data_IF_930870386350
#
_entry.id   IF_930870386350
#
_cell.length_a   1.000
_cell.length_b   1.000
_cell.length_c   1.000
_cell.angle_alpha   90.00
_cell.angle_beta   90.00
_cell.angle_gamma   90.00
#
_symmetry.space_group_name_H-M   'P 1'
#
loop_
_entity.id
_entity.type
_entity.pdbx_description
1 polymer ?
#
# COMPACT_ATOMS: atom_id res chain seq x y z
N UNK A 1 8.40 21.25 -0.36
CA UNK A 1 7.93 19.05 -0.67
C UNK A 1 8.75 19.02 -1.90
N UNK A 2 8.40 19.67 -3.25
CA UNK A 2 9.43 19.51 -4.28
C UNK A 2 10.65 19.79 -4.28
N UNK A 3 11.61 20.68 -3.55
CA UNK A 3 12.87 21.46 -3.37
C UNK A 3 13.58 20.05 -2.86
N UNK A 4 12.84 19.13 -1.76
CA UNK A 4 13.40 18.56 -0.81
C UNK A 4 13.36 16.67 -2.17
N UNK A 5 12.73 16.84 -2.64
CA UNK A 5 12.44 15.86 -3.61
C UNK A 5 13.61 15.87 -4.40
N UNK A 6 13.65 17.16 -5.40
CA UNK A 6 14.71 17.36 -6.32
C UNK A 6 16.09 17.22 -5.93
N UNK A 7 15.82 17.99 -4.62
CA UNK A 7 17.47 17.92 -3.84
C UNK A 7 17.82 16.71 -3.18
N UNK A 8 17.09 15.67 -3.05
CA UNK A 8 16.98 14.17 -3.18
C UNK A 8 17.62 13.07 -4.17
N UNK A 9 17.53 14.03 -5.30
CA UNK A 9 17.89 13.25 -6.34
C UNK A 9 19.84 13.86 -6.81
N UNK A 10 20.04 12.97 -5.81
CA UNK A 10 21.64 13.35 -5.79
C UNK A 10 23.24 12.79 -6.99
N UNK A 11 22.03 12.79 -7.96
CA UNK A 11 23.13 12.08 -9.62
C UNK A 11 22.74 13.03 -10.87
N UNK A 12 21.96 14.45 -10.73
CA UNK A 12 21.69 15.36 -11.77
C UNK A 12 21.95 16.27 -11.28
N UNK A 13 22.85 16.96 -12.06
CA UNK A 13 22.70 18.37 -12.20
C UNK A 13 21.91 19.20 -12.64
N UNK A 14 20.66 19.44 -11.50
CA UNK A 14 19.71 19.93 -12.60
C UNK A 14 19.86 21.35 -12.61
N UNK A 15 20.06 21.74 -13.84
CA UNK A 15 20.41 23.18 -14.31
C UNK A 15 19.06 23.41 -13.83
N UNK A 16 19.20 25.18 -13.28
CA UNK A 16 18.39 25.83 -12.53
C UNK A 16 16.86 26.11 -13.71
N UNK A 17 17.41 26.58 -15.16
CA UNK A 17 16.84 26.33 -15.99
C UNK A 17 15.37 24.80 -15.89
N UNK A 18 15.94 24.30 -15.89
CA UNK A 18 15.18 22.76 -15.90
C UNK A 18 14.06 22.69 -14.59
N UNK A 19 14.79 23.45 -13.47
CA UNK A 19 13.94 23.84 -11.99
C UNK A 19 12.85 24.58 -11.71
N UNK A 20 12.97 25.89 -12.84
CA UNK A 20 12.18 26.60 -12.80
C UNK A 20 11.42 26.29 -14.29
N UNK A 21 11.48 25.42 -14.78
CA UNK A 21 10.77 25.00 -16.04
C UNK A 21 9.38 23.48 -15.49
N UNK A 22 10.18 23.06 -14.56
CA UNK A 22 9.49 21.87 -13.80
C UNK A 22 8.67 22.47 -12.83
N UNK A 23 9.09 23.68 -11.43
CA UNK A 23 7.99 24.36 -11.06
C UNK A 23 6.91 24.69 -11.26
N UNK A 24 7.33 25.52 -12.65
CA UNK A 24 6.32 25.98 -13.19
C UNK A 24 5.35 25.12 -14.10
N UNK A 25 5.70 23.97 -14.45
CA UNK A 25 4.80 23.04 -14.92
C UNK A 25 3.74 22.38 -13.86
N UNK A 26 4.36 22.36 -12.65
CA UNK A 26 4.23 21.44 -11.41
C UNK A 26 2.59 23.16 -11.13
N UNK A 27 3.55 23.97 -10.67
CA UNK A 27 2.62 25.01 -10.35
C UNK A 27 1.40 25.47 -11.47
N UNK A 28 1.77 25.17 -12.97
CA UNK A 28 0.60 25.25 -13.53
C UNK A 28 -0.52 23.92 -13.82
N UNK A 29 0.21 22.93 -13.64
CA UNK A 29 -0.92 22.21 -13.53
C UNK A 29 -1.59 22.17 -12.08
N UNK A 30 -0.81 22.21 -10.84
CA UNK A 30 -1.83 22.26 -9.69
C UNK A 30 -2.72 24.03 -9.25
N UNK A 31 -2.26 24.74 -10.03
CA UNK A 31 -2.86 26.25 -10.49
C UNK A 31 -4.40 25.72 -11.12
N UNK A 32 -4.08 24.53 -12.34
CA UNK A 32 -6.01 24.50 -13.20
C UNK A 32 -6.46 23.28 -12.26
N UNK A 33 -5.78 22.83 -11.57
CA UNK A 33 -6.57 21.85 -10.86
C UNK A 33 -7.02 22.35 -9.11
N UNK A 34 -6.65 23.23 -8.99
CA UNK A 34 -7.01 23.84 -7.77
C UNK A 34 -8.60 24.99 -8.20
N UNK A 35 -7.97 25.39 -9.30
CA UNK A 35 -9.31 26.14 -10.30
C UNK A 35 -9.74 25.52 -10.59
N UNK A 36 -10.29 24.16 -10.89
CA UNK A 36 -11.09 23.22 -11.15
C UNK A 36 -11.97 22.95 -9.98
N UNK A 37 -11.13 22.68 -8.56
CA UNK A 37 -11.58 22.57 -7.46
C UNK A 37 -12.47 23.64 -7.11
N UNK A 38 -11.79 24.62 -6.97
CA UNK A 38 -12.74 26.01 -6.56
C UNK A 38 -14.23 26.53 -7.40
N UNK A 39 -14.00 26.10 -9.00
CA UNK A 39 -14.96 26.16 -9.64
C UNK A 39 -16.16 25.43 -9.75
N UNK A 40 -16.02 23.87 -9.52
CA UNK A 40 -16.66 22.96 -8.66
C UNK A 40 -17.21 23.17 -7.30
N UNK A 41 -16.87 23.95 -6.46
CA UNK A 41 -17.02 23.98 -5.03
C UNK A 41 -17.88 25.46 -5.55
N UNK A 42 -17.87 26.03 -6.03
CA UNK A 42 -18.69 27.11 -6.27
C UNK A 42 -20.01 26.97 -7.08
N UNK A 43 -19.63 25.53 -8.41
CA UNK A 43 -20.88 25.27 -8.61
C UNK A 43 -21.67 24.46 -7.73
N UNK A 44 -21.14 23.78 -7.01
CA UNK A 44 -21.54 23.05 -5.88
C UNK A 44 -22.59 23.67 -4.82
N UNK A 45 -22.06 24.52 -4.53
CA UNK A 45 -22.55 25.31 -3.61
C UNK A 45 -23.55 26.55 -3.73
N UNK A 46 -23.60 27.05 -4.98
CA UNK A 46 -24.60 28.10 -5.82
C UNK A 46 -25.96 27.57 -4.70
N UNK A 47 -26.06 28.79 -4.15
CA UNK A 47 -27.50 28.87 -3.72
C UNK A 47 -28.47 28.69 -4.21
N UNK A 48 -28.89 28.80 -5.73
CA UNK A 48 -29.99 28.82 -6.45
C UNK A 48 -29.73 27.23 -7.08
N UNK A 49 -28.77 26.66 -7.48
CA UNK A 49 -28.52 25.08 -7.60
C UNK A 49 -29.06 24.52 -7.18
N UNK A 50 -28.64 24.63 -5.81
CA UNK A 50 -28.88 23.87 -4.64
C UNK A 50 -30.52 23.91 -4.03
N UNK A 51 -30.84 24.96 -4.03
CA UNK A 51 -32.47 25.19 -4.23
C UNK A 51 -33.11 24.15 -4.47
N UNK A 52 -32.87 24.70 -6.28
CA UNK A 52 -33.63 23.90 -7.31
C UNK A 52 -33.09 22.48 -7.37
N UNK A 53 -31.93 22.14 -7.09
CA UNK A 53 -31.58 20.13 -6.73
C UNK A 53 -32.61 19.77 -5.09
N UNK A 54 -33.29 20.93 -4.67
CA UNK A 54 -33.62 20.04 -3.33
C UNK A 54 -35.03 20.36 -3.34
N UNK A 55 -35.77 20.82 -4.43
CA UNK A 55 -37.11 21.51 -4.40
C UNK A 55 -37.84 21.02 -3.96
N UNK A 56 -37.93 19.62 -4.63
CA UNK A 56 -38.97 18.64 -4.61
C UNK A 56 -38.85 18.43 -3.10
N UNK A 57 -37.85 18.26 -2.78
CA UNK A 57 -37.53 17.53 -0.82
C UNK A 57 -38.16 18.67 -0.15
N UNK A 58 -37.46 20.48 -0.24
CA UNK A 58 -38.27 21.65 0.12
C UNK A 58 -39.87 21.19 0.08
N UNK A 59 -40.60 21.27 -0.82
CA UNK A 59 -42.16 20.92 -0.86
C UNK A 59 -42.86 19.41 -0.44
N UNK A 60 -42.19 18.67 -0.42
CA UNK A 60 -42.18 17.70 0.19
C UNK A 60 -42.14 18.01 1.88
N UNK A 61 -41.51 18.06 2.79
CA UNK A 61 -40.88 18.72 3.83
C UNK A 61 -42.30 19.56 4.24
N UNK A 62 -42.23 20.70 3.50
CA UNK A 62 -43.22 21.56 3.80
C UNK A 62 -44.82 21.10 3.72
N UNK A 63 -45.00 20.59 3.11
CA UNK A 63 -46.28 19.26 2.83
C UNK A 63 -46.62 18.41 4.26
N UNK A 64 -45.75 18.07 4.15
CA UNK A 64 -45.42 16.81 6.01
C UNK A 64 -45.94 18.04 6.96
N UNK A 65 -45.40 19.43 7.17
CA UNK A 65 -45.18 19.76 8.17
C UNK A 65 -47.02 20.87 8.21
N UNK A 66 -47.34 21.25 6.81
CA UNK A 66 -48.55 21.73 6.62
C UNK A 66 -49.51 20.97 7.00
N UNK A 67 -49.57 19.68 6.86
CA UNK A 67 -50.32 18.42 7.22
C UNK A 67 -50.25 17.98 9.00
N UNK A 68 -49.30 18.40 9.51
CA UNK A 68 -49.47 18.06 11.01
C UNK A 68 -48.67 16.27 11.16
N UNK A 69 -48.01 15.92 10.12
CA UNK A 69 -47.46 14.77 10.30
C UNK A 69 -46.85 14.36 10.80
N UNK A 70 -46.02 13.83 11.77
CA UNK A 70 -45.10 13.57 12.39
C UNK A 70 -43.62 13.57 11.69
N UNK A 71 -43.11 14.62 12.09
CA UNK A 71 -41.56 14.55 11.15
C UNK A 71 -40.15 13.43 11.93
N UNK A 72 -40.44 13.26 13.22
CA UNK A 72 -39.37 12.75 13.94
C UNK A 72 -38.97 11.49 13.16
N UNK A 73 -39.96 10.31 13.01
CA UNK A 73 -39.58 9.08 12.36
C UNK A 73 -38.97 9.85 11.16
N UNK A 74 -39.36 10.24 9.84
CA UNK A 74 -38.62 10.83 8.97
C UNK A 74 -37.14 11.23 8.80
N UNK A 75 -37.17 12.06 9.52
CA UNK A 75 -35.92 13.02 10.11
C UNK A 75 -34.92 12.21 10.55
N UNK A 76 -35.25 11.46 11.39
CA UNK A 76 -33.97 10.42 11.59
C UNK A 76 -33.76 9.58 11.15
N UNK A 77 -34.69 8.93 9.99
CA UNK A 77 -34.25 7.46 9.04
C UNK A 77 -33.30 8.67 7.89
N UNK A 78 -33.91 10.07 7.29
CA UNK A 78 -32.86 11.14 6.34
C UNK A 78 -31.42 10.93 7.21
N UNK A 79 -31.57 11.39 8.37
CA UNK A 79 -30.32 11.47 9.09
C UNK A 79 -29.25 10.51 9.22
N UNK A 80 -29.78 8.92 9.47
CA UNK A 80 -29.48 8.02 9.57
C UNK A 80 -28.86 8.01 8.13
N UNK A 81 -29.07 7.42 7.31
CA UNK A 81 -29.28 7.53 5.87
C UNK A 81 -28.43 8.06 5.20
N UNK A 82 -28.63 9.30 4.73
CA UNK A 82 -27.76 10.38 4.48
C UNK A 82 -26.51 10.67 4.67
N UNK A 83 -26.44 10.96 6.37
CA UNK A 83 -25.13 11.13 7.75
C UNK A 83 -24.57 10.25 8.18
N UNK A 84 -25.54 9.34 8.85
CA UNK A 84 -24.40 8.29 10.07
C UNK A 84 -23.82 7.36 9.02
N UNK A 85 -24.93 6.42 8.09
CA UNK A 85 -24.59 5.26 7.05
C UNK A 85 -23.48 5.32 6.21
N UNK A 86 -23.49 6.47 5.72
CA UNK A 86 -22.04 7.26 5.03
C UNK A 86 -20.68 7.13 5.76
N UNK A 87 -20.67 7.95 6.79
CA UNK A 87 -19.41 8.04 7.88
C UNK A 87 -19.48 6.74 8.36
N UNK A 88 -20.66 5.74 9.28
CA UNK A 88 -20.37 4.59 9.46
C UNK A 88 -19.55 3.19 8.82
N UNK A 89 -19.90 3.67 7.36
CA UNK A 89 -19.18 2.79 6.48
C UNK A 89 -17.78 3.35 5.90
N UNK A 90 -17.46 4.46 6.04
CA UNK A 90 -16.33 4.93 5.62
C UNK A 90 -15.48 4.97 6.59
N UNK A 91 -15.05 5.17 7.71
CA UNK A 91 -14.61 4.81 9.20
C UNK A 91 -14.31 3.27 9.30
N UNK A 92 -15.42 2.34 9.17
CA UNK A 92 -14.47 1.00 9.10
C UNK A 92 -13.87 0.29 7.64
N UNK A 93 -13.79 1.28 6.96
CA UNK A 93 -13.30 0.88 5.14
C UNK A 93 -11.86 1.38 5.66
N UNK A 94 -12.22 2.80 6.50
CA UNK A 94 -10.43 3.51 6.75
C UNK A 94 -9.49 2.46 7.82
N UNK A 95 -10.44 2.10 8.61
CA UNK A 95 -10.00 0.94 9.91
C UNK A 95 -9.41 -0.39 9.56
N UNK A 96 -10.24 -0.78 8.14
CA UNK A 96 -9.96 -2.37 8.17
C UNK A 96 -8.09 -2.70 7.32
N UNK A 97 -8.02 -1.45 6.42
CA UNK A 97 -6.68 -1.27 6.39
C UNK A 97 -5.17 -1.54 7.57
N UNK A 98 -5.07 -0.86 8.30
CA UNK A 98 -4.23 -1.17 9.25
C UNK A 98 -4.87 -2.29 10.15
N UNK A 99 -5.99 -3.09 10.35
CA UNK A 99 -6.11 -3.94 10.78
C UNK A 99 -5.38 -4.90 9.72
N UNK A 100 -5.82 -4.95 8.78
CA UNK A 100 -4.94 -6.06 8.40
C UNK A 100 -3.61 -6.45 7.99
N UNK A 101 -3.61 -5.00 8.29
CA UNK A 101 -1.34 -5.06 8.06
C UNK A 101 -1.18 -5.62 9.96
N UNK A 102 -1.92 -5.07 10.57
CA UNK A 102 -1.54 -5.51 11.92
C UNK A 102 -1.77 -7.33 12.19
N UNK A 103 -2.50 -7.40 11.98
CA UNK A 103 -3.21 -8.96 11.80
C UNK A 103 -2.04 -9.58 11.00
N UNK A 104 -1.38 -9.15 9.38
CA UNK A 104 -0.09 -9.71 9.04
C UNK A 104 1.04 -9.96 9.58
N UNK A 105 1.24 -9.02 10.24
CA UNK A 105 2.75 -8.95 11.47
C UNK A 105 2.57 -9.73 12.37
N UNK A 106 1.46 -10.07 12.52
CA UNK A 106 1.81 -11.67 13.89
C UNK A 106 2.03 -12.80 13.45
N UNK A 107 2.10 -13.18 11.80
CA UNK A 107 3.21 -13.80 11.50
C UNK A 107 4.16 -13.94 11.28
N UNK A 108 4.58 -14.81 11.02
CA UNK A 108 6.57 -15.31 11.50
C UNK A 108 6.71 -14.99 10.09
N UNK A 109 6.50 -14.87 8.68
CA UNK A 109 6.64 -14.52 7.28
C UNK A 109 6.91 -12.52 7.32
N UNK A 110 6.20 -12.21 7.91
CA UNK A 110 6.12 -10.66 8.11
C UNK A 110 6.45 -9.85 9.89
N UNK A 111 6.73 -10.81 10.76
CA UNK A 111 7.33 -10.35 11.86
C UNK A 111 8.48 -9.27 11.63
N UNK A 112 9.71 -9.88 10.88
CA UNK A 112 11.05 -9.37 10.57
C UNK A 112 11.21 -9.10 9.06
N UNK A 113 11.97 -8.42 8.65
CA UNK A 113 12.30 -8.38 7.61
C UNK A 113 13.16 -9.40 7.36
N UNK A 114 14.45 -10.23 8.20
CA UNK A 114 14.81 -11.39 7.73
C UNK A 114 14.02 -12.65 7.38
N UNK A 115 12.81 -12.63 8.44
CA UNK A 115 11.94 -13.91 8.40
C UNK A 115 10.98 -13.63 7.16
N UNK A 116 10.95 -12.43 6.63
CA UNK A 116 10.56 -12.28 5.13
C UNK A 116 10.76 -12.53 3.67
N UNK A 117 12.62 -11.70 4.10
CA UNK A 117 13.26 -12.44 3.01
C UNK A 117 13.63 -13.97 2.91
N UNK A 118 13.61 -14.65 3.84
CA UNK A 118 13.42 -16.04 3.89
C UNK A 118 12.67 -16.43 3.40
N UNK A 119 11.17 -16.54 4.08
CA UNK A 119 9.96 -16.71 3.78
C UNK A 119 9.71 -16.64 2.23
N UNK A 120 10.18 -15.53 1.62
CA UNK A 120 10.01 -15.50 0.54
C UNK A 120 11.16 -16.34 -0.40
N UNK A 121 11.83 -16.45 -0.65
CA UNK A 121 13.20 -17.66 -1.10
C UNK A 121 13.07 -18.80 -0.85
N UNK A 122 12.43 -18.94 0.11
CA UNK A 122 11.70 -20.12 0.42
C UNK A 122 10.76 -21.09 -0.65
N UNK A 123 9.85 -19.71 -0.70
CA UNK A 123 8.77 -19.73 -1.25
C UNK A 123 9.20 -20.08 -3.01
N UNK A 124 9.94 -18.91 -3.55
CA UNK A 124 10.62 -19.44 -4.87
C UNK A 124 10.99 -20.76 -5.19
N UNK A 125 12.14 -21.41 -3.85
CA UNK A 125 12.62 -22.35 -3.84
C UNK A 125 11.60 -23.43 -4.12
N UNK A 126 10.75 -23.79 -3.10
CA UNK A 126 9.24 -24.52 -3.04
C UNK A 126 8.45 -24.87 -4.48
N UNK A 127 8.13 -23.25 -4.99
CA UNK A 127 7.44 -23.24 -6.12
C UNK A 127 8.56 -23.92 -7.38
N UNK A 128 9.78 -23.81 -7.60
CA UNK A 128 11.07 -24.06 -8.48
C UNK A 128 10.63 -24.02 -9.76
N UNK A 129 10.21 -22.67 -10.48
CA UNK A 129 9.40 -22.11 -11.61
C UNK A 129 10.18 -21.14 -11.68
N UNK A 130 10.85 -21.01 -13.09
CA UNK A 130 12.08 -20.35 -13.78
C UNK A 130 11.06 -18.55 -13.95
N UNK A 131 9.82 -18.46 -14.71
CA UNK A 131 9.35 -17.96 -14.39
C UNK A 131 8.90 -16.64 -13.03
N UNK A 132 8.74 -17.22 -12.49
CA UNK A 132 8.81 -17.12 -10.68
C UNK A 132 10.21 -16.21 -10.26
N UNK A 133 11.32 -17.23 -10.56
CA UNK A 133 12.52 -16.14 -10.49
C UNK A 133 12.88 -15.33 -11.42
N UNK A 134 12.36 -15.18 -12.67
CA UNK A 134 12.69 -14.07 -13.51
C UNK A 134 11.66 -12.78 -12.98
N UNK A 135 10.83 -13.06 -12.61
CA UNK A 135 9.89 -12.02 -12.49
C UNK A 135 10.68 -11.11 -10.93
N UNK A 136 10.86 -12.34 -10.24
CA UNK A 136 11.85 -11.77 -8.51
C UNK A 136 12.85 -11.15 -9.10
N UNK A 137 13.39 -11.39 -9.60
CA UNK A 137 15.13 -10.59 -10.36
C UNK A 137 14.79 -9.33 -11.54
N UNK A 138 13.97 -9.32 -12.17
CA UNK A 138 13.83 -8.67 -13.18
C UNK A 138 12.42 -7.40 -13.24
N UNK A 139 11.89 -7.45 -11.94
CA UNK A 139 10.56 -6.98 -11.33
C UNK A 139 10.09 -7.12 -9.92
N UNK A 140 11.35 -7.01 -8.57
CA UNK A 140 11.72 -7.69 -7.70
C UNK A 140 10.15 -6.78 -7.01
N UNK A 141 10.19 -5.59 -6.89
CA UNK A 141 9.01 -5.04 -6.24
C UNK A 141 7.60 -5.13 -6.39
N UNK A 142 6.88 -5.41 -7.91
CA UNK A 142 6.38 -5.98 -8.18
C UNK A 142 5.87 -7.21 -8.08
N UNK A 143 6.90 -7.96 -8.06
CA UNK A 143 6.86 -10.11 -7.79
C UNK A 143 6.48 -9.83 -6.11
N UNK A 144 7.32 -8.30 -5.31
CA UNK A 144 6.98 -8.89 -3.59
C UNK A 144 5.68 -8.35 -3.30
N UNK A 145 5.29 -7.44 -3.93
CA UNK A 145 4.05 -6.94 -3.60
C UNK A 145 2.94 -7.55 -3.93
N UNK A 146 2.93 -8.75 -4.98
CA UNK A 146 1.85 -9.45 -5.47
C UNK A 146 1.99 -10.61 -4.40
N UNK A 147 3.36 -11.47 -4.40
CA UNK A 147 3.62 -12.16 -3.48
C UNK A 147 2.90 -11.90 -1.82
N UNK A 148 2.44 -10.97 -1.29
CA UNK A 148 2.18 -10.31 0.07
C UNK A 148 0.68 -10.27 -0.12
N UNK A 149 0.31 -9.79 -1.47
CA UNK A 149 -1.30 -9.61 -1.67
C UNK A 149 -1.64 -11.07 -1.51
N UNK A 150 -1.49 -12.07 -2.04
CA UNK A 150 -1.42 -13.21 -2.11
C UNK A 150 -1.44 -14.14 -1.02
N UNK A 151 -0.63 -13.55 -0.04
CA UNK A 151 -0.70 -14.27 1.38
C UNK A 151 -1.68 -13.69 2.28
N UNK A 152 -1.77 -12.07 1.81
CA UNK A 152 -3.36 -11.24 2.70
C UNK A 152 -4.10 -12.49 2.21
N UNK A 153 -4.63 -12.94 1.02
CA UNK A 153 -5.71 -13.48 0.20
C UNK A 153 -5.83 -14.95 1.08
N UNK A 154 -5.17 -15.51 1.48
CA UNK A 154 -4.79 -16.71 1.48
C UNK A 154 -5.18 -16.91 3.06
N UNK A 155 -4.40 -16.03 3.72
CA UNK A 155 -5.03 -15.53 5.28
C UNK A 155 -6.26 -15.54 5.35
N UNK A 156 -7.21 -14.61 5.23
CA UNK A 156 -8.50 -13.79 5.01
C UNK A 156 -9.20 -14.85 4.06
N UNK A 157 -8.91 -15.72 3.29
CA UNK A 157 -9.75 -16.84 2.98
C UNK A 157 -10.17 -17.80 3.94
N UNK A 158 -8.98 -17.79 5.00
CA UNK A 158 -9.71 -18.92 6.36
C UNK A 158 -9.77 -18.13 7.25
N UNK A 159 -9.78 -16.78 7.63
CA UNK A 159 -10.32 -16.31 8.38
C UNK A 159 -11.46 -14.94 8.12
N UNK A 160 -12.17 -14.75 9.07
CA UNK A 160 -13.63 -14.17 8.16
C UNK A 160 -12.84 -12.32 8.62
N UNK A 161 -12.56 -11.39 7.66
CA UNK A 161 -12.33 -9.87 7.96
C UNK A 161 -13.45 -9.55 8.77
N UNK A 162 -14.87 -10.13 8.47
CA UNK A 162 -15.80 -9.55 9.27
C UNK A 162 -15.99 -9.43 10.64
N UNK A 163 -14.87 -9.64 11.44
CA UNK A 163 -14.64 -9.82 12.78
C UNK A 163 -14.06 -8.37 13.04
N UNK A 164 -13.39 -7.81 12.46
CA UNK A 164 -12.87 -6.64 12.47
C UNK A 164 -13.94 -5.61 12.12
N UNK A 165 -14.40 -5.86 11.05
CA UNK A 165 -15.39 -4.67 10.35
C UNK A 165 -16.44 -5.04 11.71
N UNK A 166 -17.34 -5.82 12.04
CA UNK A 166 -17.75 -5.75 13.04
C UNK A 166 -17.78 -5.37 14.57
N UNK A 167 -16.18 -5.40 14.75
CA UNK A 167 -15.67 -4.46 16.15
C UNK A 167 -15.84 -2.97 15.93
N UNK A 168 -15.69 -2.83 14.55
CA UNK A 168 -15.38 -1.23 13.84
C UNK A 168 -16.68 -0.65 13.65
N UNK A 169 -18.03 -1.65 13.31
CA UNK A 169 -19.22 -0.88 12.95
C UNK A 169 -19.53 -1.04 14.74
N UNK A 170 -19.57 -2.11 15.79
CA UNK A 170 -20.11 -1.84 16.87
C UNK A 170 -19.90 -0.98 18.03
N UNK A 171 -18.42 -0.67 17.54
CA UNK A 171 -18.02 0.71 18.10
C UNK A 171 -18.15 1.99 17.95
N UNK A 172 -18.49 2.23 16.44
CA UNK A 172 -19.25 3.40 15.87
C UNK A 172 -20.85 3.66 16.40
N UNK A 173 -21.72 2.91 16.30
CA UNK A 173 -22.66 2.67 16.79
C UNK A 173 -22.93 2.78 18.39
N UNK A 174 -22.30 2.47 19.39
CA UNK A 174 -22.09 2.88 20.33
C UNK A 174 -21.69 4.56 20.50
N UNK A 175 -20.50 4.42 19.56
CA UNK A 175 -20.46 6.29 20.07
C UNK A 175 -21.58 6.66 19.69
N UNK A 176 -22.17 6.51 18.68
CA UNK A 176 -23.52 7.43 17.83
C UNK A 176 -24.25 7.42 19.05
N UNK A 177 -24.74 6.15 19.83
CA UNK A 177 -26.07 5.94 20.40
C UNK A 177 -25.49 6.67 22.10
N UNK A 178 -24.16 6.89 22.68
CA UNK A 178 -23.66 7.95 23.60
C UNK A 178 -23.91 9.39 23.58
N UNK A 179 -23.58 9.99 21.71
CA UNK A 179 -23.78 10.95 21.68
C UNK A 179 -25.38 11.35 21.71
N UNK A 180 -25.93 10.52 21.33
CA UNK A 180 -27.62 10.61 20.85
C UNK A 180 -27.83 10.53 22.58
N UNK A 181 -27.41 10.13 23.43
CA UNK A 181 -27.61 10.13 24.88
C UNK A 181 -27.21 11.66 25.40
N UNK A 182 -25.83 11.70 25.36
CA UNK A 182 -25.52 13.06 25.71
C UNK A 182 -26.22 14.08 25.21
N UNK A 183 -26.35 13.99 24.06
CA UNK A 183 -27.55 15.60 23.49
C UNK A 183 -28.97 15.58 23.85
N UNK A 184 -29.21 14.33 24.88
CA UNK A 184 -30.61 14.34 25.63
C UNK A 184 -30.72 14.99 26.89
N UNK A 185 -29.26 15.11 27.42
CA UNK A 185 -29.32 15.48 28.57
C UNK A 185 -28.69 16.98 28.42
N UNK A 186 -28.18 17.34 27.70
CA UNK A 186 -28.31 18.68 27.51
C UNK A 186 -29.29 19.85 27.32
N UNK A 187 -30.67 19.19 26.65
CA UNK A 187 -31.86 19.24 26.64
C UNK A 187 -31.93 21.25 26.52
N UNK A 188 -30.90 21.35 25.19
CA UNK A 188 -31.30 22.51 24.72
C UNK A 188 -31.50 23.05 23.11
N UNK A 189 -32.40 24.02 22.87
CA UNK A 189 -32.73 24.34 21.60
C UNK A 189 -33.60 23.60 21.04
N UNK A 190 -33.26 23.75 19.72
CA UNK A 190 -34.68 22.77 18.85
C UNK A 190 -33.75 21.87 18.29
N UNK A 191 -34.39 20.99 17.02
CA UNK A 191 -34.23 19.68 16.41
C UNK A 191 -31.97 19.75 15.67
N UNK A 192 -32.15 21.52 15.16
CA UNK A 192 -31.12 21.67 14.49
C UNK A 192 -30.10 21.54 15.69
N UNK A 193 -29.70 22.27 17.24
CA UNK A 193 -28.78 22.45 18.14
C UNK A 193 -28.70 21.13 18.15
N UNK A 194 -29.68 20.10 18.61
CA UNK A 194 -30.02 19.11 19.28
C UNK A 194 -28.34 18.19 18.23
N UNK A 195 -29.04 17.87 16.74
CA UNK A 195 -28.10 17.30 15.55
C UNK A 195 -26.47 17.90 15.68
N UNK A 196 -26.37 19.47 15.51
CA UNK A 196 -25.13 20.02 15.83
C UNK A 196 -24.10 19.12 16.94
N UNK A 197 -25.03 19.02 18.24
CA UNK A 197 -24.31 18.36 19.21
C UNK A 197 -23.54 16.97 19.22
N UNK A 198 -24.77 16.43 18.81
CA UNK A 198 -24.87 15.03 18.34
C UNK A 198 -22.96 14.49 16.86
N UNK A 199 -23.31 15.57 16.23
CA UNK A 199 -22.26 16.02 15.26
C UNK A 199 -20.66 16.48 15.85
N UNK A 200 -20.74 17.33 16.76
CA UNK A 200 -19.35 17.53 17.97
C UNK A 200 -19.65 16.46 18.21
N UNK A 201 -19.91 15.63 18.84
CA UNK A 201 -19.74 14.53 20.12
C UNK A 201 -19.51 13.16 19.51
N UNK A 202 -19.06 13.50 17.75
CA UNK A 202 -18.54 12.23 16.75
C UNK A 202 -17.53 12.70 15.88
N UNK A 203 -17.25 14.31 15.80
CA UNK A 203 -16.41 14.91 14.94
C UNK A 203 -15.09 14.09 14.56
N UNK A 204 -14.61 13.99 15.77
CA UNK A 204 -12.90 13.11 16.36
C UNK A 204 -12.91 11.53 15.83
N UNK A 205 -14.69 10.68 15.62
CA UNK A 205 -14.79 9.51 14.93
C UNK A 205 -15.22 9.24 13.68
N UNK A 206 -16.03 9.98 13.55
CA UNK A 206 -16.82 9.78 12.08
C UNK A 206 -17.00 11.23 11.44
N UNK A 207 -16.75 10.58 9.64
CA UNK A 207 -16.22 12.55 9.76
C UNK A 207 -17.86 12.48 8.86
N UNK A 208 -18.80 12.85 8.72
CA UNK A 208 -20.10 13.69 8.61
C UNK A 208 -19.46 14.74 7.92
N UNK A 209 -20.94 14.35 6.53
CA UNK A 209 -20.84 15.64 5.66
C UNK A 209 -21.29 16.68 6.01
N UNK A 210 -20.66 17.68 5.98
CA UNK A 210 -21.53 19.10 6.26
C UNK A 210 -22.73 19.53 4.94
N UNK A 211 -22.27 18.79 3.81
CA UNK A 211 -23.32 18.95 2.63
C UNK A 211 -24.81 18.31 3.06
N UNK A 212 -24.27 17.03 3.22
CA UNK A 212 -25.60 16.02 4.20
C UNK A 212 -26.07 16.65 4.56
N UNK A 213 -25.44 16.98 5.87
CA UNK A 213 -26.20 17.97 7.13
C UNK A 213 -26.96 18.79 6.71
N UNK A 214 -25.98 19.91 5.83
CA UNK A 214 -27.30 20.78 5.23
C UNK A 214 -27.99 20.94 4.80
N UNK A 215 -28.56 19.94 3.71
CA UNK A 215 -29.69 19.24 3.29
C UNK A 215 -30.48 18.47 4.05
N UNK A 216 -30.29 18.16 5.83
CA UNK A 216 -31.00 17.53 6.42
C UNK A 216 -31.76 18.26 7.66
N UNK A 217 -30.78 19.70 7.51
CA UNK A 217 -31.35 20.65 8.90
C UNK A 217 -32.89 21.59 7.53
N UNK A 218 -33.35 21.37 7.44
CA UNK A 218 -34.44 21.88 7.06
C UNK A 218 -35.89 21.86 7.64
N UNK A 219 -36.24 22.84 8.23
CA UNK A 219 -37.25 23.16 9.04
C UNK A 219 -38.06 21.81 10.03
N UNK A 220 -37.78 21.92 11.16
CA UNK A 220 -38.88 20.81 12.01
C UNK A 220 -39.42 21.33 13.38
N UNK A 221 -40.66 21.61 13.70
CA UNK A 221 -41.21 21.18 15.00
C UNK A 221 -40.94 19.92 15.80
N UNK A 222 -39.89 19.26 15.56
CA UNK A 222 -39.91 17.49 15.92
C UNK A 222 -39.93 17.80 17.28
N UNK A 223 -40.64 16.87 18.10
CA UNK A 223 -40.28 16.55 19.66
C UNK A 223 -38.86 15.45 19.63
N UNK A 224 -38.02 16.61 20.77
CA UNK A 224 -36.60 15.87 20.94
C UNK A 224 -36.34 14.56 21.12
N UNK A 225 -37.22 14.12 22.27
CA UNK A 225 -37.53 12.89 22.78
C UNK A 225 -37.84 11.66 21.65
N UNK A 226 -39.23 11.93 20.80
CA UNK A 226 -39.31 11.30 20.13
C UNK A 226 -38.83 11.31 19.08
N UNK A 227 -38.12 12.64 18.45
CA UNK A 227 -37.12 12.19 17.14
C UNK A 227 -35.83 11.27 17.93
N UNK A 228 -35.18 11.52 19.33
CA UNK A 228 -34.18 10.68 19.62
C UNK A 228 -34.48 9.47 20.13
N UNK A 229 -35.48 8.84 20.10
CA UNK A 229 -36.13 7.64 20.42
C UNK A 229 -36.25 6.91 19.10
N UNK A 230 -36.78 7.46 17.82
CA UNK A 230 -36.35 7.35 16.64
C UNK A 230 -35.43 7.03 16.10
N UNK A 231 -34.11 7.79 15.95
CA UNK A 231 -33.03 7.62 15.58
C UNK A 231 -32.00 6.95 16.52
N UNK A 232 -32.43 6.69 17.66
CA UNK A 232 -31.86 4.93 17.94
C UNK A 232 -32.47 3.75 17.36
N UNK A 233 -33.87 4.17 16.44
CA UNK A 233 -34.03 3.27 16.14
C UNK A 233 -33.77 2.55 14.49
N UNK A 234 -33.72 3.89 14.07
CA UNK A 234 -33.23 4.05 12.80
C UNK A 234 -31.95 3.41 12.96
N UNK A 235 -30.81 4.15 13.83
CA UNK A 235 -29.13 3.59 13.96
C UNK A 235 -29.27 1.97 14.83
N UNK A 236 -30.15 1.74 14.95
CA UNK A 236 -29.78 -0.07 14.97
C UNK A 236 -30.50 -0.53 14.00
N UNK A 237 -31.38 -0.47 12.94
CA UNK A 237 -31.80 -0.89 11.39
C UNK A 237 -30.72 -0.89 10.75
N UNK A 238 -30.34 0.26 10.57
CA UNK A 238 -28.93 0.56 9.97
C UNK A 238 -27.94 -0.54 10.46
N UNK A 239 -27.41 -0.37 11.71
CA UNK A 239 -26.31 -1.61 12.11
C UNK A 239 -26.54 -3.27 11.23
N UNK A 240 -28.08 -3.76 12.04
CA UNK A 240 -27.94 -4.65 10.80
C UNK A 240 -27.55 -4.71 9.41
N UNK A 241 -27.90 -3.68 9.23
CA UNK A 241 -27.78 -3.44 7.57
C UNK A 241 -26.92 -3.62 6.60
N UNK A 242 -26.10 -2.79 7.41
CA UNK A 242 -24.20 -2.59 7.32
C UNK A 242 -23.87 -3.99 7.85
N UNK A 243 -24.06 -4.62 9.01
CA UNK A 243 -23.55 -6.16 8.99
C UNK A 243 -23.58 -7.11 7.84
N UNK A 244 -24.90 -7.21 7.65
CA UNK A 244 -25.36 -8.18 6.97
C UNK A 244 -24.11 -7.93 5.35
N UNK A 245 -24.45 -6.58 5.05
CA UNK A 245 -23.52 -6.22 3.84
C UNK A 245 -21.82 -6.55 3.85
N UNK A 246 -21.46 -6.48 4.97
CA UNK A 246 -20.15 -6.64 5.20
C UNK A 246 -20.04 -8.24 5.23
N UNK A 247 -20.58 -8.72 5.47
CA UNK A 247 -21.10 -10.48 5.16
C UNK A 247 -20.67 -11.30 3.80
N UNK A 248 -21.36 -10.41 3.19
CA UNK A 248 -21.81 -10.27 1.39
C UNK A 248 -20.40 -10.38 0.90
N UNK A 249 -19.57 -9.66 1.37
CA UNK A 249 -18.51 -9.22 0.29
C UNK A 249 -16.91 -9.79 0.82
N UNK A 250 -16.69 -10.83 0.02
CA UNK A 250 -15.11 -11.21 0.12
C UNK A 250 -14.07 -10.36 -0.08
N UNK A 251 -12.67 -11.11 0.40
CA UNK A 251 -11.58 -10.50 1.00
C UNK A 251 -11.02 -9.09 -0.40
N UNK A 252 -11.65 -9.97 -1.24
CA UNK A 252 -10.98 -9.26 -2.43
C UNK A 252 -11.71 -8.40 -3.11
N UNK A 253 -12.84 -8.40 -3.01
CA UNK A 253 -13.67 -7.15 -3.37
C UNK A 253 -13.19 -5.78 -2.04
N UNK A 254 -13.10 -5.90 -0.61
CA UNK A 254 -12.77 -5.30 0.17
C UNK A 254 -11.61 -4.58 -0.17
N UNK A 255 -10.00 -5.55 -0.12
CA UNK A 255 -9.06 -4.83 -0.78
C UNK A 255 -9.03 -3.78 -1.82
N UNK A 256 -10.34 -4.13 -2.66
CA UNK A 256 -9.83 -2.47 -4.26
C UNK A 256 -10.49 -1.84 -3.47
N UNK A 257 -11.57 -1.44 -2.58
CA UNK A 257 -12.11 -0.09 -1.67
C UNK A 257 -11.45 0.42 -0.52
N UNK A 258 -10.72 -0.41 -0.78
CA UNK A 258 -9.65 0.97 0.93
C UNK A 258 -9.10 1.57 0.31
N UNK A 259 -8.83 2.64 1.11
CA UNK A 259 -7.80 4.02 0.84
C UNK A 259 -6.60 3.55 0.74
N UNK A 260 -6.14 2.65 2.02
CA UNK A 260 -4.42 2.37 2.07
C UNK A 260 -4.48 0.74 1.02
N UNK A 261 -3.38 0.61 0.59
CA UNK A 261 -3.33 -0.78 -0.26
C UNK A 261 -2.34 -1.56 1.28
N UNK A 262 -2.74 -2.58 1.52
CA UNK A 262 -2.21 -3.08 2.89
C UNK A 262 -0.85 -4.15 2.08
N UNK A 263 -0.83 -4.38 0.94
CA UNK A 263 0.59 -4.96 0.21
C UNK A 263 1.43 -4.14 0.36
N UNK A 264 1.36 -2.49 -0.21
CA UNK A 264 1.96 -1.55 -0.33
C UNK A 264 2.76 -1.10 1.11
N UNK A 265 2.29 -1.01 2.23
CA UNK A 265 2.46 -0.78 3.35
C UNK A 265 3.45 -1.54 3.98
N UNK A 266 3.20 -2.85 3.88
CA UNK A 266 4.10 -3.89 4.45
C UNK A 266 4.80 -3.95 3.67
N UNK A 267 5.40 -4.11 1.99
CA UNK A 267 6.46 -3.68 1.24
C UNK A 267 7.40 -2.77 1.60
N UNK A 268 6.89 -1.61 2.12
CA UNK A 268 7.57 -0.44 2.82
C UNK A 268 8.07 -0.67 4.00
N UNK A 269 7.71 -1.25 4.43
CA UNK A 269 7.47 -1.54 6.22
C UNK A 269 8.96 -2.62 6.45
N UNK A 270 8.58 -3.60 5.49
CA UNK A 270 9.65 -5.07 5.49
C UNK A 270 10.50 -4.86 4.12
N UNK A 271 10.52 -4.12 3.37
CA UNK A 271 11.47 -4.07 2.82
C UNK A 271 12.09 -2.94 2.71
N UNK A 272 11.70 -1.58 2.10
CA UNK A 272 11.99 -0.71 2.52
C UNK A 272 12.11 0.29 0.87
N UNK A 273 13.36 0.43 0.70
CA UNK A 273 13.71 1.38 -0.87
C UNK A 273 13.24 0.52 -2.09
N UNK A 274 12.97 -1.36 -1.79
CA UNK A 274 12.60 -1.72 -2.95
C UNK A 274 14.04 -1.73 -3.94
N UNK A 275 15.43 -1.13 -4.01
CA UNK A 275 16.50 -0.70 -4.42
C UNK A 275 17.11 -2.26 -5.44
N UNK A 276 17.64 -2.09 -6.10
CA UNK A 276 18.42 -3.66 -6.48
C UNK A 276 20.15 -3.32 -6.89
N UNK A 277 20.74 -4.44 -6.20
CA UNK A 277 22.38 -3.99 -6.36
C UNK A 277 22.33 -4.11 -8.83
N UNK A 278 23.01 -3.00 -8.85
CA UNK A 278 23.20 -2.93 -10.39
C UNK A 278 23.91 -4.23 -10.90
N UNK A 279 24.46 -4.78 -10.55
CA UNK A 279 25.32 -6.19 -10.99
C UNK A 279 24.33 -7.40 -11.10
N UNK A 280 24.12 -7.88 -9.68
CA UNK A 280 23.49 -9.10 -9.28
C UNK A 280 21.89 -8.83 -9.17
N UNK A 281 21.42 -7.35 -9.64
CA UNK A 281 20.03 -7.54 -8.81
C UNK A 281 19.40 -8.01 -7.58
N UNK A 282 20.16 -8.26 -6.34
CA UNK A 282 20.11 -8.39 -5.33
C UNK A 282 19.40 -7.34 -4.29
N UNK A 283 18.11 -7.73 -3.52
CA UNK A 283 17.36 -6.51 -3.02
C UNK A 283 18.09 -5.72 -2.24
N UNK A 284 18.33 -4.16 -1.80
CA UNK A 284 18.66 -3.79 -0.75
C UNK A 284 18.69 -4.21 0.76
N UNK A 285 19.29 -4.00 1.41
CA UNK A 285 19.60 -4.65 3.11
C UNK A 285 19.35 -3.15 3.81
N UNK A 286 19.59 -2.23 3.43
CA UNK A 286 19.93 -1.22 4.54
C UNK A 286 18.17 -0.59 5.27
N UNK A 287 17.24 -1.40 5.10
CA UNK A 287 16.10 -1.05 5.81
C UNK A 287 15.39 0.36 5.48
N UNK A 288 14.44 0.71 5.82
CA UNK A 288 13.37 1.51 5.56
C UNK A 288 13.95 2.62 4.31
N UNK A 289 13.06 3.41 4.28
CA UNK A 289 12.64 4.37 2.90
C UNK A 289 13.88 5.22 2.12
N UNK A 290 14.12 5.86 3.39
CA UNK A 290 15.46 6.41 3.16
C UNK A 290 16.60 6.17 3.99
N UNK A 291 17.68 5.91 3.01
CA UNK A 291 19.05 6.16 3.45
C UNK A 291 20.15 6.69 2.28
N UNK A 292 21.28 7.18 3.03
CA UNK A 292 22.36 6.99 1.62
C UNK A 292 22.94 6.02 1.01
N UNK A 293 23.31 4.87 1.55
CA UNK A 293 23.69 3.90 0.82
C UNK A 293 23.05 2.83 0.93
N UNK A 294 22.85 2.15 -0.29
CA UNK A 294 22.34 0.54 -0.57
C UNK A 294 23.59 -0.53 -0.52
N UNK A 295 23.34 -1.13 0.38
CA UNK A 295 24.33 -2.55 0.12
C UNK A 295 23.34 -4.06 0.30
N UNK A 296 23.70 -4.69 0.20
CA UNK A 296 22.94 -6.41 0.31
C UNK A 296 24.30 -7.02 0.76
N UNK A 297 23.82 -7.64 1.92
CA UNK A 297 24.96 -8.71 2.54
C UNK A 297 25.06 -10.20 1.50
N UNK A 298 23.67 -10.48 0.48
CA UNK A 298 23.60 -11.76 0.10
C UNK A 298 23.76 -11.42 -1.19
N UNK A 299 24.84 -11.36 -2.26
CA UNK A 299 25.26 -10.88 -3.48
C UNK A 299 24.98 -12.62 -4.22
N UNK A 300 24.39 -12.55 -5.77
CA UNK A 300 24.32 -13.96 -6.07
C UNK A 300 24.86 -14.00 -7.12
N UNK A 301 24.89 -14.60 -8.32
CA UNK A 301 25.81 -15.02 -9.50
C UNK A 301 25.50 -13.33 -10.29
N UNK A 302 26.33 -12.86 -10.84
CA UNK A 302 25.76 -11.86 -11.22
C UNK A 302 25.04 -12.05 -13.14
N UNK A 303 25.57 -12.90 -13.69
CA UNK A 303 24.26 -14.02 -14.72
C UNK A 303 23.31 -13.89 -14.49
N UNK A 304 22.55 -14.07 -13.11
CA UNK A 304 21.39 -13.81 -13.09
C UNK A 304 21.04 -12.38 -13.57
N UNK A 305 22.06 -11.39 -12.97
CA UNK A 305 21.54 -9.55 -13.63
C UNK A 305 21.35 -9.31 -14.52
N UNK A 306 21.48 -10.43 -15.82
CA UNK A 306 22.09 -10.72 -17.24
C UNK A 306 23.47 -10.19 -17.53
N UNK A 307 24.14 -10.10 -16.67
CA UNK A 307 25.96 -9.81 -16.72
C UNK A 307 26.33 -11.06 -17.73
N UNK A 308 27.01 -11.23 -18.76
CA UNK A 308 27.96 -12.21 -19.37
C UNK A 308 29.45 -11.43 -19.88
N UNK A 309 30.13 -12.86 -19.98
CA UNK A 309 31.68 -12.52 -20.51
C UNK A 309 31.64 -12.20 -21.75
N UNK A 310 31.64 -11.01 -22.38
CA UNK A 310 32.30 -10.51 -24.10
C UNK A 310 32.39 -11.31 -24.95
N UNK A 311 34.07 -11.79 -24.61
CA UNK A 311 34.48 -12.94 -25.76
C UNK A 311 33.67 -13.76 -26.22
N UNK A 312 33.08 -14.62 -24.63
CA UNK A 312 32.00 -15.99 -25.05
C UNK A 312 30.45 -15.77 -25.21
N UNK A 313 30.05 -14.82 -24.63
CA UNK A 313 28.47 -14.63 -24.71
C UNK A 313 28.24 -15.04 -23.56
N UNK A 314 28.67 -16.05 -22.33
CA UNK A 314 28.36 -16.77 -21.41
C UNK A 314 28.17 -15.63 -20.65
N UNK A 315 26.76 -16.43 -19.79
CA UNK A 315 26.20 -15.81 -18.24
C UNK A 315 27.87 -15.76 -17.30
N UNK A 316 27.66 -14.89 -16.56
CA UNK A 316 28.91 -14.74 -15.20
C UNK A 316 28.48 -15.53 -14.13
N UNK A 317 29.41 -16.81 -13.79
CA UNK A 317 29.05 -17.20 -11.97
C UNK A 317 29.40 -16.42 -10.88
N UNK A 318 30.49 -15.42 -11.13
CA UNK A 318 31.11 -14.85 -9.88
C UNK A 318 30.10 -13.78 -9.63
N UNK A 319 29.96 -13.58 -8.25
CA UNK A 319 29.19 -12.55 -7.74
C UNK A 319 30.40 -11.38 -7.20
N UNK A 320 29.28 -10.09 -7.31
CA UNK A 320 29.46 -8.81 -7.15
C UNK A 320 31.09 -8.63 -6.13
N UNK A 321 30.93 -9.31 -5.07
CA UNK A 321 32.26 -9.03 -4.10
C UNK A 321 33.13 -9.42 -4.67
N UNK A 322 33.55 -11.17 -5.33
CA UNK A 322 34.61 -11.12 -6.04
C UNK A 322 35.09 -10.17 -7.43
N UNK A 323 34.20 -9.74 -8.31
CA UNK A 323 34.37 -8.94 -8.74
C UNK A 323 34.64 -7.58 -8.65
N UNK A 324 34.33 -6.86 -7.47
CA UNK A 324 35.14 -5.64 -7.17
C UNK A 324 36.31 -5.64 -6.61
N UNK A 325 36.88 -6.69 -6.14
CA UNK A 325 38.07 -7.10 -5.85
C UNK A 325 39.49 -7.34 -6.78
N UNK A 326 38.42 -7.82 -7.69
CA UNK A 326 39.42 -8.35 -9.23
C UNK A 326 39.77 -7.36 -10.05
N UNK A 327 40.51 -7.56 -11.07
CA UNK A 327 40.89 -6.80 -12.51
C UNK A 327 40.26 -6.83 -13.62
N UNK A 328 38.87 -7.48 -12.89
CA UNK A 328 38.10 -7.38 -13.73
C UNK A 328 37.30 -6.28 -14.23
N UNK A 329 36.45 -5.81 -15.29
CA UNK A 329 35.88 -4.99 -15.71
C UNK A 329 34.53 -5.34 -16.40
N UNK A 330 33.62 -4.16 -16.23
CA UNK A 330 32.42 -4.57 -16.50
C UNK A 330 31.81 -3.02 -17.34
N UNK A 331 30.99 -3.40 -18.15
CA UNK A 331 30.22 -2.60 -19.46
C UNK A 331 28.58 -2.12 -18.83
N UNK A 332 27.71 -1.57 -19.28
CA UNK A 332 26.26 -1.87 -18.87
C UNK A 332 25.76 -0.28 -19.35
N UNK A 333 24.63 -0.20 -19.60
CA UNK A 333 23.73 1.06 -20.07
C UNK A 333 24.51 2.40 -18.94
N UNK A 334 24.25 2.37 -17.97
CA UNK A 334 24.96 3.53 -16.99
C UNK A 334 26.28 4.06 -17.44
N UNK A 335 27.26 3.05 -17.81
CA UNK A 335 28.45 2.88 -18.87
C UNK A 335 28.59 3.92 -20.25
N UNK A 336 27.25 4.21 -20.43
CA UNK A 336 27.85 4.00 -22.30
C UNK A 336 28.18 2.83 -22.80
N UNK A 337 27.57 1.34 -22.24
CA UNK A 337 28.53 0.60 -22.62
C UNK A 337 30.19 0.57 -22.83
N UNK A 338 30.74 1.68 -22.45
CA UNK A 338 32.15 1.71 -22.17
C UNK A 338 32.86 0.43 -20.97
N UNK A 339 34.13 0.33 -21.53
CA UNK A 339 34.34 -0.37 -20.00
C UNK A 339 34.92 0.22 -18.78
N UNK A 340 34.65 -0.38 -17.52
CA UNK A 340 35.12 0.60 -16.63
C UNK A 340 35.74 -0.78 -15.26
N UNK A 341 36.75 -0.69 -14.28
CA UNK A 341 36.96 -1.45 -13.78
C UNK A 341 35.77 -1.83 -12.29
N UNK A 342 35.85 -2.68 -12.17
CA UNK A 342 35.14 -2.89 -10.95
C UNK A 342 35.01 -2.69 -9.82
N UNK A 343 36.76 -2.14 -9.43
CA UNK A 343 37.15 -1.45 -8.82
C UNK A 343 36.91 -0.39 -8.36
N UNK A 344 36.36 0.44 -9.38
CA UNK A 344 35.86 1.79 -9.64
C UNK A 344 34.76 1.91 -9.61
N UNK A 345 34.10 1.05 -9.67
CA UNK A 345 32.64 1.05 -9.55
C UNK A 345 31.44 2.08 -9.07
N UNK A 346 32.14 2.36 -8.39
CA UNK A 346 31.59 3.82 -7.01
C UNK A 346 31.79 5.14 -8.34
N UNK A 347 32.31 5.05 -9.01
CA UNK A 347 32.47 6.14 -9.82
C UNK A 347 31.08 6.56 -10.74
N UNK A 348 30.61 5.12 -11.10
CA UNK A 348 29.25 5.33 -11.57
C UNK A 348 28.22 5.08 -10.76
N UNK A 349 28.20 4.29 -9.72
CA UNK A 349 27.11 3.52 -8.66
C UNK A 349 27.53 4.06 -7.32
N UNK A 350 27.27 5.70 -7.07
CA UNK A 350 28.06 5.78 -5.85
C UNK A 350 27.11 5.93 -4.84
N UNK A 351 26.03 5.70 -4.97
CA UNK A 351 25.05 5.00 -3.36
C UNK A 351 25.33 3.67 -3.64
N UNK A 352 26.11 2.66 -4.00
CA UNK A 352 26.14 1.21 -3.95
C UNK A 352 27.56 1.01 -2.90
N UNK A 353 26.83 0.02 -1.78
CA UNK A 353 28.62 -0.28 -1.23
C UNK A 353 28.28 -1.55 -1.35
N UNK A 354 29.19 -2.19 -2.42
CA UNK A 354 29.34 -3.83 -2.35
C UNK A 354 30.67 -3.96 -1.60
N UNK A 355 30.84 -4.75 -0.21
CA UNK A 355 32.30 -5.19 0.17
C UNK A 355 32.79 -6.22 -0.75
N UNK A 356 34.28 -6.48 -0.26
CA UNK A 356 34.52 -7.86 0.01
C UNK A 356 34.02 -8.54 0.88
N UNK A 357 32.92 -10.14 0.13
CA UNK A 357 32.91 -10.71 1.51
C UNK A 357 33.52 -11.86 1.64
N UNK A 358 33.69 -12.52 2.88
CA UNK A 358 35.34 -13.36 3.33
C UNK A 358 35.29 -14.45 2.43
N UNK A 359 33.88 -14.85 1.97
CA UNK A 359 33.86 -16.79 1.29
C UNK A 359 34.26 -16.00 -0.49
N UNK A 360 34.06 -14.98 -0.89
CA UNK A 360 34.24 -14.46 -2.37
C UNK A 360 33.28 -15.62 -3.52
N UNK A 361 32.11 -16.00 -2.45
CA UNK A 361 31.65 -17.15 -3.43
C UNK A 361 29.97 -17.01 -3.32
N UNK A 362 29.08 -17.07 -4.31
CA UNK A 362 27.52 -17.59 -4.64
C UNK A 362 27.30 -18.46 -3.23
N UNK A 363 26.00 -18.11 -2.29
CA UNK A 363 25.75 -19.19 -1.37
C UNK A 363 25.05 -20.13 -2.15
N UNK A 364 25.00 -21.84 -1.58
CA UNK A 364 24.62 -22.87 -2.41
C UNK A 364 23.25 -22.51 -2.70
N UNK A 365 22.37 -22.02 -2.31
CA UNK A 365 21.39 -21.63 -2.82
C UNK A 365 21.28 -20.84 -4.03
N UNK A 366 21.98 -19.97 -4.43
CA UNK A 366 22.03 -19.61 -5.65
C UNK A 366 22.64 -20.05 -6.80
N UNK A 367 23.91 -20.88 -6.56
CA UNK A 367 24.65 -21.90 -6.82
C UNK A 367 23.31 -22.60 -7.65
N UNK A 368 22.33 -23.29 -6.97
CA UNK A 368 21.55 -24.13 -7.33
C UNK A 368 20.48 -23.32 -8.40
N UNK A 369 19.86 -22.64 -8.18
CA UNK A 369 19.01 -21.51 -8.98
C UNK A 369 19.73 -20.88 -10.26
N UNK A 370 21.45 -20.92 -10.47
CA UNK A 370 22.03 -21.02 -11.41
C UNK A 370 22.23 -21.62 -12.49
N UNK A 371 22.33 -23.30 -11.56
CA UNK A 371 23.00 -24.50 -12.44
C UNK A 371 21.86 -25.00 -12.32
N UNK A 372 20.43 -24.69 -12.10
CA UNK A 372 19.25 -25.53 -12.69
C UNK A 372 18.25 -24.89 -14.04
N UNK A 373 18.76 -23.37 -14.02
CA UNK A 373 18.06 -22.64 -14.54
C UNK A 373 18.74 -22.22 -15.87
N UNK A 374 19.87 -22.69 -15.98
CA UNK A 374 20.99 -22.11 -16.77
C UNK A 374 20.89 -21.48 -18.11
N UNK A 375 20.04 -22.76 -18.94
CA UNK A 375 19.38 -22.67 -20.17
C UNK A 375 18.87 -21.72 -20.55
N UNK A 376 17.87 -21.76 -19.54
CA UNK A 376 16.93 -20.69 -19.40
C UNK A 376 16.86 -19.41 -19.72
N UNK A 377 17.66 -18.72 -18.27
CA UNK A 377 18.48 -17.52 -18.32
C UNK A 377 19.19 -17.31 -19.77
N UNK A 378 20.03 -17.80 -19.98
CA UNK A 378 20.95 -17.43 -20.94
C UNK A 378 19.91 -17.00 -22.43
N UNK A 379 18.98 -18.18 -22.87
CA UNK A 379 17.88 -17.72 -24.22
C UNK A 379 17.37 -16.68 -23.38
N UNK A 380 16.51 -16.73 -22.60
CA UNK A 380 15.90 -14.89 -22.19
C UNK A 380 16.61 -13.61 -22.32
N UNK A 381 17.96 -13.77 -21.85
CA UNK A 381 18.73 -12.86 -21.68
C UNK A 381 19.92 -12.48 -23.08
N UNK A 382 19.24 -13.54 -24.13
CA UNK A 382 20.20 -13.63 -25.36
C UNK A 382 21.57 -13.46 -25.26
N UNK A 383 22.43 -14.57 -24.10
CA UNK A 383 23.34 -15.21 -24.16
C UNK A 383 23.94 -16.64 -24.26
N UNK A 384 24.82 -17.04 -23.98
CA UNK A 384 25.21 -18.39 -23.85
C UNK A 384 25.49 -19.04 -22.33
N UNK A 385 24.68 -20.18 -22.29
CA UNK A 385 24.77 -20.74 -20.80
C UNK A 385 26.36 -20.35 -19.76
N UNK A 386 25.92 -20.34 -18.97
CA UNK A 386 27.14 -20.52 -18.12
C UNK A 386 28.16 -21.98 -18.07
N UNK A 387 29.55 -21.61 -17.75
CA UNK A 387 30.18 -22.40 -17.54
C UNK A 387 29.84 -23.14 -16.36
N UNK A 388 28.76 -23.64 -15.68
CA UNK A 388 28.94 -24.04 -14.20
C UNK A 388 29.75 -25.38 -13.52
N UNK A 389 30.36 -24.59 -12.74
CA UNK A 389 31.18 -25.44 -12.02
C UNK A 389 30.78 -27.28 -11.97
N UNK A 390 30.78 -28.08 -11.72
CA UNK A 390 30.40 -29.52 -11.27
C UNK A 390 30.15 -29.70 -10.19
N UNK A 391 30.68 -29.49 -9.06
CA UNK A 391 30.05 -29.12 -7.68
C UNK A 391 28.67 -28.12 -7.40
N UNK A 392 28.44 -27.30 -8.06
CA UNK A 392 27.31 -26.43 -7.96
C UNK A 392 25.54 -27.43 -8.66
N UNK A 393 26.52 -28.16 -9.55
CA UNK A 393 25.07 -29.32 -10.83
C UNK A 393 24.73 -30.74 -9.41
N UNK A 394 25.70 -30.44 -8.39
CA UNK A 394 25.31 -31.69 -7.58
C UNK A 394 25.10 -30.94 -6.02
N UNK A 395 24.58 -29.82 -6.39
CA UNK A 395 23.75 -29.19 -5.44
C UNK A 395 22.34 -29.59 -5.28
N UNK A 396 22.05 -30.32 -4.19
CA UNK A 396 20.34 -30.71 -4.01
C UNK A 396 19.48 -29.77 -3.23
N UNK A 397 18.09 -29.65 -3.68
CA UNK A 397 17.24 -28.74 -3.39
C UNK A 397 17.21 -28.72 -1.63
N UNK A 398 17.32 -29.86 -0.58
CA UNK A 398 17.71 -29.93 0.57
C UNK A 398 18.64 -29.13 1.06
N UNK A 399 20.00 -29.36 0.41
CA UNK A 399 21.10 -28.26 0.31
C UNK A 399 21.16 -26.80 0.32
N UNK A 400 20.58 -26.64 -0.71
CA UNK A 400 19.60 -25.08 -1.16
C UNK A 400 18.80 -24.84 -0.08
N UNK A 401 17.78 -25.70 0.69
CA UNK A 401 16.78 -25.07 1.68
C UNK A 401 17.95 -24.61 2.96
N UNK A 402 18.78 -25.39 3.48
CA UNK A 402 19.67 -25.68 4.33
C UNK A 402 20.41 -24.65 4.27
N UNK A 403 21.01 -24.04 3.01
CA UNK A 403 21.62 -22.76 2.98
C UNK A 403 20.81 -21.30 3.11
N UNK A 404 20.07 -21.40 2.94
CA UNK A 404 18.95 -20.57 3.05
C UNK A 404 18.87 -19.74 4.59
N UNK A 405 18.55 -21.39 5.20
CA UNK A 405 18.33 -21.44 7.13
C UNK A 405 19.54 -20.98 7.37
N UNK A 406 20.88 -21.24 7.05
CA UNK A 406 21.91 -20.77 8.09
C UNK A 406 22.36 -19.08 7.52
N UNK A 407 22.23 -18.86 5.94
CA UNK A 407 22.31 -17.49 5.37
C UNK A 407 21.51 -16.33 6.08
N UNK A 408 19.96 -17.12 6.90
CA UNK A 408 19.06 -16.02 7.41
C UNK A 408 18.98 -16.38 8.81
N UNK A 409 19.54 -16.88 9.83
CA UNK A 409 19.96 -17.36 11.03
C UNK A 409 18.83 -18.37 11.24
N UNK A 410 17.95 -18.67 10.60
CA UNK A 410 16.70 -19.23 11.26
C UNK A 410 16.97 -20.27 11.78
N UNK A 411 16.05 -20.83 12.92
CA UNK A 411 16.29 -21.75 13.54
C UNK A 411 15.23 -22.95 13.81
#
# INVERSE_FOLDING_TARGET
>A
MIDNKLQNSQNVKIETEFEVSLKQHICGDAARQFQKMHEDFIHLNDPYRCLNQNKDKYCADFKDVFHGQDQCQKKADEFTKRCLKPAVKDFVNRSLGPDIIGEMQTRFEFSTRISFQYSLLLDLLSKNDFKEYLSYINSYEDYVKKWILNKILEHFSKKTTFKCEDKHLKSSINSINDAINKAKITKTGNLKTFVEHICQELGDKLVISQDALGAFMILNNADLEQFAKWLTKCVKDMEQTVRERFKETNIQMKLTTLPVKPQNELFTKLIGCGQQCPFCKSSCDAGGQQHKEHFTSLHRPEGLGRFRWRSTGKLVVDICSSSVCSDNRFRCSATNHEWHPYKDYRTIFKDWRITSDKSLEASDYWKYVLAKFNKEFAKEYNAQPADIPYTWKSITHKQARESLKNAFSMK
#
